data_IF_189303907941
#
_entry.id   IF_189303907941
#
_cell.length_a   1.000
_cell.length_b   1.000
_cell.length_c   1.000
_cell.angle_alpha   90.00
_cell.angle_beta   90.00
_cell.angle_gamma   90.00
#
_symmetry.space_group_name_H-M   'P 1'
#
loop_
_entity.id
_entity.type
_entity.pdbx_description
1 polymer ?
#
# COMPACT_ATOMS: atom_id res chain seq x y z
N UNK A 1 1.83 2.11 15.95
CA UNK A 1 2.78 2.71 15.03
C UNK A 1 2.67 2.98 13.91
N UNK A 2 3.25 4.37 13.51
CA UNK A 2 2.97 5.05 11.81
C UNK A 2 3.39 4.06 10.48
N UNK A 3 2.98 3.50 9.39
CA UNK A 3 3.45 2.92 8.20
C UNK A 3 4.53 3.82 7.42
N UNK A 4 5.66 3.09 7.05
CA UNK A 4 6.75 4.11 6.85
C UNK A 4 6.33 3.83 4.77
N UNK A 5 7.51 4.32 4.05
CA UNK A 5 7.21 4.73 2.48
C UNK A 5 6.60 3.05 1.75
N UNK A 6 7.88 2.47 2.00
CA UNK A 6 7.01 1.38 1.33
C UNK A 6 6.23 0.29 2.06
N UNK A 7 5.67 0.34 3.13
CA UNK A 7 4.47 -0.17 3.76
C UNK A 7 3.33 0.91 3.13
N UNK A 8 3.28 2.18 2.62
CA UNK A 8 1.86 2.81 2.53
C UNK A 8 1.82 2.41 0.77
N UNK A 9 2.91 2.52 0.32
CA UNK A 9 2.98 2.44 -1.24
C UNK A 9 2.25 0.85 -1.01
N UNK A 10 2.73 -0.09 -0.38
CA UNK A 10 2.43 -1.51 -0.56
C UNK A 10 0.88 -1.87 -0.58
N UNK A 11 0.39 -0.73 0.60
CA UNK A 11 -1.50 -1.36 0.77
C UNK A 11 -2.01 -0.26 -0.40
N UNK A 12 -1.53 0.68 -0.83
CA UNK A 12 -2.38 1.63 -1.87
C UNK A 12 -2.38 0.83 -3.05
N UNK A 13 -0.93 -0.15 -3.18
CA UNK A 13 -0.57 -0.82 -4.58
C UNK A 13 -1.64 -2.65 -4.57
N UNK A 14 -2.03 -2.69 -3.20
CA UNK A 14 -3.21 -4.13 -3.00
C UNK A 14 -4.54 -3.23 -3.25
N UNK A 15 -5.01 -2.21 -2.55
CA UNK A 15 -5.98 -1.59 -2.59
C UNK A 15 -6.36 -1.34 -4.27
N UNK A 16 -5.44 -0.47 -5.02
CA UNK A 16 -5.46 -0.35 -6.18
C UNK A 16 -5.61 -1.86 -7.20
N UNK A 17 -5.20 -2.74 -6.71
CA UNK A 17 -5.48 -4.03 -7.36
C UNK A 17 -6.57 -4.63 -7.11
N UNK A 18 -7.16 -4.56 -5.57
CA UNK A 18 -8.34 -5.16 -5.46
C UNK A 18 -9.69 -3.84 -6.11
N UNK A 19 -9.85 -2.74 -6.11
CA UNK A 19 -10.55 -1.77 -6.95
C UNK A 19 -10.82 -2.71 -8.21
N UNK A 20 -10.48 -3.35 -8.71
CA UNK A 20 -10.59 -4.08 -10.12
C UNK A 20 -10.78 -3.53 -11.53
N UNK A 21 -11.44 -2.23 -11.26
CA UNK A 21 -12.01 -1.86 -12.31
C UNK A 21 -11.25 -0.40 -12.53
N UNK A 22 -10.88 -0.47 -13.58
CA UNK A 22 -10.00 0.66 -14.06
C UNK A 22 -11.02 2.54 -14.22
N UNK A 23 -12.17 1.78 -14.44
CA UNK A 23 -13.62 3.06 -13.81
C UNK A 23 -13.50 3.45 -12.46
N UNK A 24 -13.04 2.98 -11.50
CA UNK A 24 -13.36 2.95 -10.51
C UNK A 24 -12.05 3.27 -9.71
N UNK A 25 -10.97 3.14 -10.01
CA UNK A 25 -9.65 3.82 -9.54
C UNK A 25 -9.19 4.96 -10.32
N UNK A 26 -9.84 5.14 -11.85
CA UNK A 26 -9.93 6.53 -12.52
C UNK A 26 -10.53 7.71 -11.64
N UNK A 27 -12.04 7.44 -10.68
CA UNK A 27 -12.31 8.22 -10.06
C UNK A 27 -11.67 8.50 -8.20
N UNK A 28 -11.00 7.72 -7.86
CA UNK A 28 -9.97 7.80 -6.73
C UNK A 28 -8.44 8.22 -6.50
N UNK A 29 -7.97 8.21 -7.44
CA UNK A 29 -6.73 8.58 -7.86
C UNK A 29 -6.71 10.02 -8.16
N UNK A 30 -7.95 10.70 -8.89
CA UNK A 30 -8.11 11.44 -10.07
C UNK A 30 -6.97 11.12 -11.12
N UNK A 31 -7.22 10.93 -12.52
CA UNK A 31 -6.44 11.06 -13.97
C UNK A 31 -5.00 11.58 -13.57
N UNK A 32 -5.25 12.67 -13.36
CA UNK A 32 -3.64 13.94 -13.39
C UNK A 32 -2.95 13.12 -12.35
N UNK A 33 -3.15 12.45 -11.37
CA UNK A 33 -1.87 12.24 -10.47
C UNK A 33 -2.05 10.19 -10.78
N UNK A 34 -2.61 9.70 -11.40
CA UNK A 34 -2.01 8.21 -11.35
C UNK A 34 -1.31 7.77 -11.75
N UNK A 35 -0.26 9.09 -12.96
CA UNK A 35 0.86 8.22 -13.78
C UNK A 35 1.70 8.74 -12.42
N UNK A 36 1.54 9.28 -11.58
CA UNK A 36 2.69 9.86 -10.08
C UNK A 36 2.73 8.76 -9.32
N UNK A 37 1.33 7.94 -9.33
CA UNK A 37 1.39 6.88 -7.93
C UNK A 37 1.76 5.88 -8.28
N UNK A 38 1.78 5.46 -10.33
CA UNK A 38 1.76 4.05 -10.94
C UNK A 38 3.53 4.00 -10.86
N UNK A 39 4.54 5.68 -11.26
CA UNK A 39 6.15 5.47 -10.69
C UNK A 39 6.13 5.66 -9.56
N UNK A 40 5.49 5.46 -8.51
CA UNK A 40 6.18 5.50 -7.17
C UNK A 40 6.23 3.96 -6.75
N UNK A 41 5.61 2.97 -7.69
CA UNK A 41 4.85 2.26 -7.42
C UNK A 41 6.23 1.11 -7.83
N UNK A 42 6.30 1.43 -9.18
CA UNK A 42 7.49 0.60 -10.20
C UNK A 42 8.91 1.00 -9.60
N UNK A 43 9.16 2.59 -8.88
CA UNK A 43 10.92 2.85 -8.29
C UNK A 43 10.83 1.81 -7.30
N UNK A 44 9.94 1.76 -6.08
CA UNK A 44 9.58 0.97 -5.35
C UNK A 44 9.72 -0.83 -5.36
N UNK A 45 8.76 -1.19 -6.35
CA UNK A 45 9.30 -2.69 -7.05
C UNK A 45 10.49 -2.96 -7.47
N UNK A 46 11.52 -1.91 -8.30
CA UNK A 46 12.60 -1.94 -8.60
C UNK A 46 14.05 -1.95 -7.64
N UNK A 47 13.62 -0.71 -6.26
CA UNK A 47 14.29 -0.41 -5.72
C UNK A 47 14.71 -1.67 -4.15
N UNK A 48 13.52 -3.04 -4.27
CA UNK A 48 13.15 -3.31 -3.25
C UNK A 48 13.74 -4.79 -3.22
N UNK A 49 14.39 -5.38 -2.48
CA UNK A 49 14.83 -7.03 -2.56
C UNK A 49 13.58 -7.64 -2.21
N UNK A 50 13.82 -9.61 -2.63
CA UNK A 50 12.43 -9.78 -2.15
C UNK A 50 12.19 -10.07 -0.70
N UNK A 51 13.49 -10.20 0.53
CA UNK A 51 13.76 -9.92 1.91
C UNK A 51 12.87 -8.87 2.30
N UNK A 52 13.63 -7.74 1.89
CA UNK A 52 13.05 -6.80 2.13
C UNK A 52 11.36 -6.33 2.05
N UNK A 53 11.06 -6.75 0.79
CA UNK A 53 9.44 -6.95 0.75
C UNK A 53 8.71 -8.20 1.16
N UNK A 54 9.02 -9.18 1.96
CA UNK A 54 8.75 -9.89 2.84
C UNK A 54 8.48 -9.24 3.94
N UNK A 55 9.54 -9.31 4.76
CA UNK A 55 9.78 -8.19 5.90
C UNK A 55 9.02 -7.12 6.02
N UNK A 56 8.78 -6.41 5.11
CA UNK A 56 7.62 -5.00 5.00
C UNK A 56 6.00 -5.62 4.98
N UNK A 57 5.94 -6.59 4.21
CA UNK A 57 4.98 -6.72 4.12
C UNK A 57 4.41 -7.67 5.61
N UNK A 58 5.34 -8.14 6.07
CA UNK A 58 4.72 -8.84 8.08
C UNK A 58 4.63 -7.95 8.60
N UNK A 59 5.72 -6.49 8.60
CA UNK A 59 5.21 -5.54 9.78
C UNK A 59 4.03 -4.74 9.27
N UNK A 60 3.77 -4.75 7.98
CA UNK A 60 2.86 -3.92 7.76
C UNK A 60 1.63 -4.69 8.34
N UNK A 61 1.30 -6.06 7.99
CA UNK A 61 0.75 -7.10 9.11
C UNK A 61 0.08 -6.72 10.05
N UNK A 62 1.29 -6.88 11.14
CA UNK A 62 1.19 -6.76 12.30
C UNK A 62 0.41 -5.31 12.80
N UNK A 63 1.24 -4.24 12.20
CA UNK A 63 0.96 -2.92 12.39
C UNK A 63 -0.95 -2.75 12.06
N UNK A 64 -1.14 -3.12 10.97
CA UNK A 64 -2.63 -2.92 10.81
C UNK A 64 -3.44 -3.87 11.60
N UNK A 65 -2.64 -5.08 12.18
CA UNK A 65 -3.21 -6.23 13.41
C UNK A 65 -3.41 -5.34 14.53
N UNK A 66 -2.56 -4.72 14.89
CA UNK A 66 -2.45 -4.02 16.61
C UNK A 66 -3.28 -3.10 15.94
N UNK A 67 -3.83 -2.57 15.47
CA UNK A 67 -4.18 -1.01 15.12
C UNK A 67 -5.84 -1.49 15.08
N UNK A 68 -6.13 -2.83 14.11
CA UNK A 68 -7.35 -3.06 14.43
C UNK A 68 -7.83 -3.64 15.84
N UNK A 69 -7.03 -4.22 16.37
CA UNK A 69 -7.10 -5.06 18.04
C UNK A 69 -7.49 -3.81 19.08
N UNK A 70 -6.63 -3.19 18.64
CA UNK A 70 -6.64 -1.71 19.91
C UNK A 70 -8.10 -0.89 19.27
N UNK A 71 -7.91 -0.88 18.47
CA UNK A 71 -9.75 -0.55 17.87
C UNK A 71 -10.83 -1.28 18.94
N UNK A 72 -10.92 -2.55 18.99
CA UNK A 72 -12.05 -3.24 19.44
C UNK A 72 -12.06 -3.30 21.39
N UNK A 73 -10.77 -2.04 21.59
CA UNK A 73 -10.48 -2.26 23.14
C UNK A 73 -11.56 -0.80 23.73
N UNK A 74 -12.19 -0.06 23.30
CA UNK A 74 -13.08 1.14 23.54
C UNK A 74 -14.58 0.28 23.91
#
# INVERSE_FOLDING_TARGET
MGLNKLEKAMIVGIILKALRSKKKIKQYVGLERLPDVIQVLDELQESTTFEDREEAITSVINKLMDDLLESGKE
#
